data_IF_006215892584
#
_entry.id   IF_006215892584
#
_cell.length_a   1.000
_cell.length_b   1.000
_cell.length_c   1.000
_cell.angle_alpha   90.00
_cell.angle_beta   90.00
_cell.angle_gamma   90.00
#
_symmetry.space_group_name_H-M   'P 1'
#
loop_
_entity.id
_entity.type
_entity.pdbx_description
1 polymer ?
#
# COMPACT_ATOMS: atom_id res chain seq x y z
N UNK A 1 -22.19 -23.08 17.13
CA UNK A 1 -20.84 -22.64 17.34
C UNK A 1 -20.78 -21.41 16.58
N UNK A 2 -20.68 -20.70 17.55
CA UNK A 2 -20.50 -18.85 17.20
C UNK A 2 -19.11 -18.68 16.44
N UNK A 3 -19.41 -18.16 14.94
CA UNK A 3 -18.76 -17.97 14.29
C UNK A 3 -18.10 -16.78 14.76
N UNK A 4 -16.32 -16.43 14.85
CA UNK A 4 -15.76 -15.89 14.99
C UNK A 4 -15.64 -14.83 13.58
N UNK A 5 -15.69 -14.12 13.65
CA UNK A 5 -15.44 -12.64 12.66
C UNK A 5 -14.19 -12.80 12.48
N UNK A 6 -13.71 -12.56 11.01
CA UNK A 6 -12.05 -13.45 10.42
C UNK A 6 -11.86 -11.73 9.66
N UNK A 7 -10.40 -11.84 9.38
CA UNK A 7 -10.30 -10.86 8.77
C UNK A 7 -8.91 -11.07 7.98
N UNK A 8 -8.14 -10.97 7.00
CA UNK A 8 -7.01 -11.58 6.57
C UNK A 8 -5.96 -9.89 6.55
N UNK A 9 -5.24 -9.86 6.62
CA UNK A 9 -3.88 -8.92 6.29
C UNK A 9 -2.70 -9.68 5.82
N UNK A 10 -2.65 -9.11 4.32
CA UNK A 10 -1.44 -9.55 3.40
C UNK A 10 -0.63 -8.50 3.60
N UNK A 11 0.81 -8.34 3.38
CA UNK A 11 1.92 -7.68 2.73
C UNK A 11 1.72 -8.09 1.18
N UNK A 12 2.27 -7.04 0.32
CA UNK A 12 2.13 -7.34 -1.05
C UNK A 12 3.59 -7.89 -1.57
N UNK A 13 4.42 -7.29 -2.06
CA UNK A 13 5.50 -7.69 -2.44
C UNK A 13 6.55 -8.81 -2.13
N UNK A 14 6.65 -10.24 -2.41
CA UNK A 14 7.01 -11.40 -2.26
C UNK A 14 6.07 -11.81 -1.46
N UNK A 15 4.90 -11.38 -1.42
CA UNK A 15 3.65 -12.69 -0.22
C UNK A 15 2.90 -12.43 -1.04
N UNK A 16 1.77 -11.85 -1.42
CA UNK A 16 0.60 -11.26 -2.47
C UNK A 16 1.07 -11.58 -3.83
N UNK A 17 1.96 -10.67 -4.00
CA UNK A 17 2.39 -10.29 -5.49
C UNK A 17 3.87 -11.27 -5.50
N UNK A 18 3.83 -12.09 -6.63
CA UNK A 18 4.89 -13.07 -6.51
C UNK A 18 6.31 -12.14 -6.90
N UNK A 19 7.42 -12.59 -6.48
CA UNK A 19 8.37 -11.92 -6.05
C UNK A 19 9.18 -11.62 -7.30
N UNK A 20 9.48 -12.32 -8.62
CA UNK A 20 10.20 -11.94 -9.47
C UNK A 20 9.21 -11.16 -10.44
N UNK A 21 7.75 -11.67 -11.04
CA UNK A 21 6.64 -11.49 -12.00
C UNK A 21 5.89 -10.59 -11.48
N UNK A 22 6.01 -9.87 -9.98
CA UNK A 22 4.82 -9.13 -9.45
C UNK A 22 3.55 -9.38 -9.81
N UNK A 23 3.19 -10.71 -9.97
CA UNK A 23 2.10 -11.07 -10.51
C UNK A 23 1.48 -11.44 -9.10
N UNK A 24 -0.35 -11.29 -9.22
CA UNK A 24 -0.89 -11.97 -8.05
C UNK A 24 -1.83 -13.06 -8.72
N UNK A 25 -1.71 -13.62 -9.99
CA UNK A 25 -2.18 -14.46 -10.67
C UNK A 25 -2.37 -15.93 -9.58
N UNK A 26 -1.27 -16.04 -9.07
CA UNK A 26 -1.10 -17.50 -8.25
C UNK A 26 -2.01 -16.94 -6.84
N UNK A 27 -2.36 -15.67 -6.18
CA UNK A 27 -3.12 -15.69 -5.35
C UNK A 27 -4.86 -15.43 -5.38
N UNK A 28 -5.13 -15.59 -6.82
CA UNK A 28 -6.25 -14.98 -6.95
C UNK A 28 -7.07 -16.30 -6.71
N UNK A 29 -7.24 -17.19 -7.07
CA UNK A 29 -7.71 -18.77 -5.87
C UNK A 29 -8.19 -17.86 -4.39
N UNK A 30 -7.59 -17.89 -3.98
CA UNK A 30 -7.71 -17.40 -2.18
C UNK A 30 -8.61 -16.11 -2.37
N UNK A 31 -7.81 -15.03 -2.92
CA UNK A 31 -8.82 -13.68 -2.86
C UNK A 31 -10.18 -14.07 -3.16
N UNK A 32 -10.22 -15.04 -4.10
CA UNK A 32 -12.06 -15.15 -4.77
C UNK A 32 -12.69 -15.54 -3.42
N UNK A 33 -11.92 -16.95 -2.84
CA UNK A 33 -12.41 -17.67 -1.59
C UNK A 33 -12.71 -16.80 -0.34
N UNK A 34 -11.70 -15.91 -0.24
CA UNK A 34 -12.15 -14.73 0.82
C UNK A 34 -13.39 -13.91 0.92
N UNK A 35 -13.33 -13.72 -0.89
CA UNK A 35 -14.63 -12.74 -1.63
C UNK A 35 -15.76 -13.54 -0.87
N UNK A 36 -16.09 -14.32 -0.99
CA UNK A 36 -16.89 -15.33 -1.51
C UNK A 36 -17.46 -15.59 -0.11
N UNK A 37 -16.71 -15.69 1.05
CA UNK A 37 -17.00 -16.07 2.14
C UNK A 37 -17.22 -14.59 3.10
N UNK A 38 -17.12 -13.25 2.50
CA UNK A 38 -17.16 -12.17 3.55
C UNK A 38 -16.15 -11.89 4.00
N UNK A 39 -15.35 -12.30 3.92
CA UNK A 39 -14.00 -12.46 4.61
C UNK A 39 -13.03 -11.05 4.12
N UNK A 40 -12.87 -10.03 4.36
CA UNK A 40 -12.34 -8.63 3.93
C UNK A 40 -10.31 -9.16 3.95
N UNK A 41 -10.11 -8.96 3.18
CA UNK A 41 -8.56 -9.00 2.72
C UNK A 41 -7.89 -7.45 2.55
N UNK A 42 -7.36 -7.25 3.85
CA UNK A 42 -6.53 -5.76 4.19
C UNK A 42 -5.52 -6.25 3.17
N UNK A 43 -4.92 -5.48 2.66
CA UNK A 43 -3.80 -4.40 2.15
C UNK A 43 -2.68 -4.15 3.02
N UNK A 44 -1.36 -4.52 2.89
CA UNK A 44 -0.46 -3.70 3.27
C UNK A 44 0.96 -3.36 2.68
N UNK A 45 1.21 -2.51 2.52
CA UNK A 45 2.72 -2.25 1.92
C UNK A 45 3.39 -1.01 2.44
N UNK A 46 4.66 -1.02 1.55
CA UNK A 46 5.54 -0.12 1.46
C UNK A 46 5.05 1.20 0.79
N UNK A 47 4.28 0.25 -0.32
CA UNK A 47 3.62 1.10 -1.76
C UNK A 47 3.08 2.34 -1.32
N UNK A 48 3.37 3.57 -2.59
CA UNK A 48 2.46 5.04 -1.99
C UNK A 48 0.84 4.56 -2.08
N UNK A 49 -0.05 5.21 -1.60
CA UNK A 49 -1.40 5.58 -2.18
C UNK A 49 -1.73 5.26 -3.84
N UNK A 50 -1.75 5.91 -4.70
CA UNK A 50 -1.84 5.35 -6.33
C UNK A 50 -1.70 4.00 -6.40
N UNK A 51 -0.10 3.24 -6.10
CA UNK A 51 0.31 2.52 -6.24
C UNK A 51 -1.25 1.40 -5.76
N UNK A 52 -1.20 1.69 -4.30
CA UNK A 52 -1.78 0.48 -3.49
C UNK A 52 -3.60 0.69 -4.23
N UNK A 53 -3.86 1.56 -4.44
CA UNK A 53 -4.92 2.01 -5.61
C UNK A 53 -5.55 0.82 -6.57
N UNK A 54 -4.41 1.07 -7.64
CA UNK A 54 -4.47 0.62 -8.77
C UNK A 54 -4.53 -0.89 -8.55
N UNK A 55 -3.30 -1.26 -7.29
CA UNK A 55 -3.81 -3.27 -7.30
C UNK A 55 -4.73 -3.25 -6.99
N UNK A 56 -5.65 -2.79 -5.92
CA UNK A 56 -6.73 -3.13 -5.63
C UNK A 56 -7.52 -2.96 -6.43
N UNK A 57 -7.79 -2.36 -7.55
CA UNK A 57 -9.09 -2.02 -8.46
C UNK A 57 -8.33 -3.46 -9.32
N UNK A 58 -7.69 -3.46 -9.48
CA UNK A 58 -6.91 -4.83 -10.40
C UNK A 58 -7.40 -6.55 -10.21
N UNK A 59 -7.19 -5.87 -8.15
CA UNK A 59 -7.76 -7.52 -7.50
C UNK A 59 -9.00 -7.37 -7.30
N UNK A 60 -10.06 -5.99 -8.18
CA UNK A 60 -11.55 -5.82 -7.56
C UNK A 60 -11.56 -6.32 -5.78
N UNK A 61 -10.37 -5.86 -5.10
CA UNK A 61 -10.67 -5.86 -3.87
C UNK A 61 -11.58 -4.49 -3.40
N UNK A 62 -12.31 -4.65 -2.17
CA UNK A 62 -12.88 -3.27 -2.01
C UNK A 62 -12.34 -2.77 -0.55
N UNK A 63 -11.89 -3.93 0.21
CA UNK A 63 -10.97 -3.94 1.65
C UNK A 63 -10.71 -2.82 2.20
N UNK A 64 -10.73 -1.78 3.03
CA UNK A 64 -9.91 -1.04 3.22
C UNK A 64 -8.07 -1.73 3.42
N UNK A 65 -7.03 -0.46 3.13
CA UNK A 65 -5.86 -0.77 2.95
C UNK A 65 -5.34 0.09 3.33
N UNK A 66 -3.44 -0.26 4.06
CA UNK A 66 -2.32 0.79 4.64
C UNK A 66 -1.35 1.13 3.93
N UNK A 67 -0.88 1.83 3.42
CA UNK A 67 0.10 2.48 2.42
C UNK A 67 1.01 3.06 3.08
N UNK A 68 2.26 3.19 2.72
CA UNK A 68 3.36 3.66 3.04
C UNK A 68 3.90 3.15 4.44
N UNK A 69 4.05 1.65 4.65
CA UNK A 69 4.42 0.98 5.94
C UNK A 69 3.92 1.29 6.90
N UNK A 70 2.35 1.69 6.94
CA UNK A 70 1.47 2.23 8.12
C UNK A 70 1.59 3.76 8.40
N UNK A 71 1.99 4.61 7.46
CA UNK A 71 1.54 6.30 7.85
C UNK A 71 0.25 6.15 7.58
N UNK A 72 -0.63 5.57 6.74
CA UNK A 72 -1.97 5.68 6.43
C UNK A 72 -2.89 4.61 6.42
N UNK A 73 -3.77 4.79 6.65
CA UNK A 73 -4.71 3.39 6.14
C UNK A 73 -6.11 4.53 5.49
N UNK A 74 -6.19 3.90 4.36
CA UNK A 74 -7.53 3.78 3.57
C UNK A 74 -8.73 3.62 3.89
N UNK A 75 -9.96 3.79 4.01
CA UNK A 75 -10.95 3.09 4.12
C UNK A 75 -12.08 3.79 2.65
N UNK A 76 -12.50 3.05 1.94
CA UNK A 76 -12.68 3.34 0.85
C UNK A 76 -14.49 3.39 1.16
N UNK A 77 -15.27 4.41 -0.19
CA UNK A 77 -16.85 4.00 0.54
C UNK A 77 -17.34 2.95 0.07
N UNK A 78 -18.02 2.89 1.49
CA UNK A 78 -19.29 2.00 1.71
C UNK A 78 -18.38 0.68 2.26
N UNK A 79 -17.44 1.10 2.31
CA UNK A 79 -16.72 -0.26 4.05
C UNK A 79 -16.84 0.65 5.42
N UNK A 80 -17.57 -0.23 6.29
CA UNK A 80 -17.30 0.43 7.26
C UNK A 80 -18.60 1.05 7.80
N UNK A 81 -19.97 0.97 6.64
CA UNK A 81 -20.65 2.33 6.84
C UNK A 81 -20.34 3.45 6.41
N UNK A 82 -19.57 3.66 6.02
CA UNK A 82 -18.64 5.31 5.38
C UNK A 82 -19.36 5.84 4.06
N UNK A 83 -20.06 7.17 4.12
CA UNK A 83 -20.55 7.30 2.95
C UNK A 83 -19.37 8.00 2.24
N UNK A 84 -18.36 8.88 2.30
CA UNK A 84 -17.46 8.91 1.89
C UNK A 84 -15.75 8.41 2.05
N UNK A 85 -15.04 8.59 1.46
CA UNK A 85 -13.75 7.88 1.92
C UNK A 85 -13.12 8.35 2.64
N UNK A 86 -12.40 7.72 3.68
CA UNK A 86 -11.38 7.97 5.14
C UNK A 86 -10.50 7.77 5.02
N UNK A 87 -9.67 8.95 5.20
CA UNK A 87 -8.22 8.75 5.53
C UNK A 87 -7.58 9.10 6.67
N UNK A 88 -7.37 7.75 7.69
CA UNK A 88 -6.88 7.98 8.91
C UNK A 88 -5.46 8.06 8.62
N UNK A 89 -4.50 9.45 8.87
CA UNK A 89 -3.15 9.63 9.00
C UNK A 89 -2.52 9.12 10.46
N UNK A 90 -1.51 7.89 10.64
CA UNK A 90 -0.72 7.97 11.49
C UNK A 90 0.93 8.61 11.67
N UNK A 91 1.46 8.63 10.51
CA UNK A 91 2.67 9.59 10.53
C UNK A 91 2.16 11.47 9.98
N UNK A 92 3.75 11.87 10.29
CA UNK A 92 3.87 12.93 9.90
C UNK A 92 3.83 13.37 8.39
N UNK A 93 3.41 14.53 8.12
CA UNK A 93 3.15 14.79 6.25
C UNK A 93 4.74 14.65 5.72
N UNK A 94 4.59 14.15 4.79
CA UNK A 94 5.35 14.29 4.03
C UNK A 94 7.17 15.22 3.96
N UNK A 95 5.90 16.22 3.83
CA UNK A 95 6.96 18.10 3.77
C UNK A 95 7.73 18.02 5.00
N UNK A 96 7.14 17.56 6.11
CA UNK A 96 8.00 17.74 7.76
C UNK A 96 9.20 17.06 7.28
N UNK A 97 8.81 15.37 6.64
CA UNK A 97 10.18 14.69 6.40
C UNK A 97 10.93 15.15 5.82
N UNK A 98 10.96 15.72 4.81
CA UNK A 98 11.58 16.40 3.32
C UNK A 98 12.47 17.63 4.16
N UNK A 99 11.23 18.12 4.96
CA UNK A 99 12.08 19.57 5.62
C UNK A 99 13.65 19.12 6.78
N UNK A 100 13.45 17.62 7.15
CA UNK A 100 13.95 17.32 8.33
C UNK A 100 15.54 16.67 7.58
N UNK A 101 14.90 15.87 6.54
CA UNK A 101 15.92 15.36 5.42
C UNK A 101 16.60 16.29 5.05
N UNK A 102 16.27 17.27 4.48
CA UNK A 102 17.38 18.86 4.07
C UNK A 102 18.27 19.09 5.09
N UNK A 103 17.96 19.53 6.18
CA UNK A 103 18.62 20.37 7.12
C UNK A 103 19.81 18.71 7.51
N UNK A 104 19.22 17.61 7.71
CA UNK A 104 20.24 16.60 7.81
C UNK A 104 21.83 16.77 6.54
N UNK A 105 20.78 16.75 5.06
CA UNK A 105 22.29 17.35 3.92
C UNK A 105 23.25 18.17 4.84
N UNK A 106 22.28 19.38 4.77
CA UNK A 106 23.46 20.52 5.47
C UNK A 106 24.45 19.87 6.46
N UNK A 107 23.98 19.32 7.75
CA UNK A 107 24.65 18.47 8.17
C UNK A 107 25.65 17.64 7.90
N UNK A 108 25.82 17.37 6.25
CA UNK A 108 26.77 16.65 5.84
C UNK A 108 26.44 15.17 5.31
N UNK A 109 25.27 14.73 5.83
CA UNK A 109 24.83 13.72 6.04
C UNK A 109 24.71 12.99 4.08
N UNK A 110 24.87 11.93 3.44
CA UNK A 110 25.22 11.69 2.21
C UNK A 110 23.66 10.81 1.75
N UNK A 111 22.51 11.11 1.22
CA UNK A 111 21.93 10.41 0.57
C UNK A 111 21.04 10.94 0.00
N UNK A 112 20.35 9.81 -1.21
CA UNK A 112 19.70 10.76 -2.31
C UNK A 112 18.01 9.71 -2.40
N UNK A 113 16.94 10.55 -2.05
CA UNK A 113 15.72 10.23 -2.22
C UNK A 113 14.90 10.00 -3.42
N UNK A 114 13.93 9.85 -3.61
CA UNK A 114 13.27 9.59 -4.37
C UNK A 114 12.77 10.98 -5.25
N UNK A 115 12.12 12.13 -4.41
CA UNK A 115 12.55 13.83 -4.92
C UNK A 115 13.23 14.46 -5.64
N UNK A 116 14.55 13.87 -5.46
CA UNK A 116 15.46 14.10 -5.81
C UNK A 116 15.97 13.25 -7.36
N UNK A 117 15.09 12.84 -7.90
CA UNK A 117 15.32 12.00 -9.08
C UNK A 117 13.81 12.38 -9.83
N UNK A 118 14.20 12.25 -11.30
CA UNK A 118 13.53 11.92 -12.28
C UNK A 118 12.66 10.44 -12.37
N UNK A 119 11.80 10.69 -13.10
CA UNK A 119 10.73 9.60 -13.24
C UNK A 119 11.84 8.57 -14.03
N UNK A 120 12.53 8.97 -14.96
CA UNK A 120 13.41 8.44 -15.77
C UNK A 120 14.50 7.41 -15.11
N UNK A 121 15.18 8.48 -14.12
CA UNK A 121 16.14 7.84 -13.19
C UNK A 121 15.66 6.85 -12.23
N UNK A 122 14.11 6.94 -11.98
CA UNK A 122 13.98 6.26 -10.69
C UNK A 122 13.64 4.82 -11.39
N UNK A 123 12.93 4.67 -12.49
CA UNK A 123 12.48 3.83 -13.84
C UNK A 123 14.03 2.97 -14.46
N UNK A 124 14.84 3.33 -14.43
CA UNK A 124 16.37 2.79 -14.02
C UNK A 124 16.79 2.05 -13.29
N UNK A 125 16.70 2.51 -12.07
CA UNK A 125 17.18 2.00 -10.76
C UNK A 125 15.98 0.78 -10.36
N UNK A 126 14.88 1.06 -10.20
CA UNK A 126 13.81 0.17 -9.79
C UNK A 126 13.69 -1.03 -11.10
N UNK A 127 13.65 -0.70 -12.35
CA UNK A 127 13.19 -1.39 -13.50
C UNK A 127 11.74 -1.35 -13.28
N UNK A 128 10.68 -0.35 -12.63
CA UNK A 128 9.44 -0.14 -12.68
C UNK A 128 9.13 0.84 -14.10
N UNK A 129 8.24 0.65 -14.46
CA UNK A 129 7.75 1.91 -15.73
C UNK A 129 6.42 1.91 -15.57
#
# INVERSE_FOLDING_TARGET
MTNKPIVVFSDLDGTLLDHDTYSFEAALPAVKRLNQLGIPLILNSSKTRPEMEAIQQQLNNVAPFIVENGAALVVPVGCLGNKEEKVVYFAAPVSDVLMQLESLREEGFAFRGFQDMTVAELAGLTGLT
#
